data_IF_046649268402
#
_entry.id   IF_046649268402
#
_cell.length_a   1.000
_cell.length_b   1.000
_cell.length_c   1.000
_cell.angle_alpha   90.00
_cell.angle_beta   90.00
_cell.angle_gamma   90.00
#
_symmetry.space_group_name_H-M   'P 1'
#
loop_
_entity.id
_entity.type
_entity.pdbx_description
1 polymer ?
#
# COMPACT_ATOMS: atom_id res chain seq x y z
N UNK A 1 43.67 40.47 10.54
CA UNK A 1 42.84 40.84 9.59
C UNK A 1 42.00 39.31 9.41
N UNK A 2 42.08 38.07 8.72
CA UNK A 2 41.61 36.94 8.49
C UNK A 2 40.62 36.66 9.54
N UNK A 3 40.57 36.19 10.45
CA UNK A 3 39.74 35.72 11.46
C UNK A 3 38.37 36.23 10.92
N UNK A 4 38.36 37.48 11.16
CA UNK A 4 36.99 38.25 10.90
C UNK A 4 36.52 37.93 9.65
N UNK A 5 37.03 37.88 8.62
CA UNK A 5 36.54 37.34 7.61
C UNK A 5 36.00 35.98 7.11
N UNK A 6 36.81 35.30 7.57
CA UNK A 6 36.55 33.73 7.91
C UNK A 6 34.83 33.07 8.69
N UNK A 7 34.97 34.25 9.42
CA UNK A 7 33.95 34.31 10.77
C UNK A 7 32.97 35.04 9.96
N UNK A 8 33.07 36.25 8.99
CA UNK A 8 31.95 36.47 8.10
C UNK A 8 31.49 35.95 7.19
N UNK A 9 31.96 35.19 6.26
CA UNK A 9 31.95 34.01 4.70
C UNK A 9 31.27 33.15 5.91
N UNK A 10 31.37 32.44 7.14
CA UNK A 10 30.44 31.45 7.84
C UNK A 10 29.43 32.11 7.93
N UNK A 11 28.98 32.74 8.55
CA UNK A 11 28.05 33.77 8.33
C UNK A 11 26.91 33.89 7.71
N UNK A 12 27.41 34.59 6.39
CA UNK A 12 27.38 34.84 5.69
C UNK A 12 26.56 33.75 4.88
N UNK A 13 27.36 32.66 4.41
CA UNK A 13 26.84 30.91 4.18
C UNK A 13 25.70 30.82 4.26
N UNK A 14 25.56 30.54 5.85
CA UNK A 14 24.87 29.97 6.45
C UNK A 14 23.45 30.76 6.87
N UNK A 15 23.74 32.14 6.78
CA UNK A 15 22.34 32.98 6.52
C UNK A 15 21.84 32.93 5.02
N UNK A 16 22.56 33.13 4.26
CA UNK A 16 22.23 33.01 2.51
C UNK A 16 21.49 31.73 1.92
N UNK A 17 22.02 30.46 2.74
CA UNK A 17 21.27 29.16 2.37
C UNK A 17 20.22 28.93 3.54
N UNK A 18 19.93 29.72 4.49
CA UNK A 18 18.63 29.71 4.72
C UNK A 18 17.96 30.00 4.46
N UNK A 19 18.20 31.51 3.87
CA UNK A 19 17.27 32.53 3.29
C UNK A 19 17.05 31.67 1.78
N UNK A 20 17.91 31.42 1.10
CA UNK A 20 17.57 30.76 -0.06
C UNK A 20 16.43 29.38 0.54
N UNK A 21 16.59 28.78 1.45
CA UNK A 21 15.81 27.51 1.61
C UNK A 21 14.70 27.69 1.53
N UNK A 22 14.39 28.91 2.09
CA UNK A 22 12.82 29.28 2.80
C UNK A 22 12.46 29.88 1.72
N UNK A 23 12.77 30.34 1.05
CA UNK A 23 12.07 31.35 -0.43
C UNK A 23 11.96 29.99 -1.18
N UNK A 24 12.99 29.33 -1.75
CA UNK A 24 12.75 28.30 -2.50
C UNK A 24 11.44 27.12 -2.08
N UNK A 25 11.11 27.03 -0.65
CA UNK A 25 9.80 26.32 -0.03
C UNK A 25 8.93 27.03 -0.33
N UNK A 26 8.94 28.72 -0.17
CA UNK A 26 7.52 29.43 -0.24
C UNK A 26 7.04 29.23 -2.06
N UNK A 27 8.25 29.39 -3.03
CA UNK A 27 8.02 28.98 -4.74
C UNK A 27 7.87 28.05 -4.62
N UNK A 28 8.10 27.03 -4.30
CA UNK A 28 7.43 25.81 -4.93
C UNK A 28 6.12 25.53 -4.17
N UNK A 29 5.96 26.03 -3.26
CA UNK A 29 4.61 25.76 -2.88
C UNK A 29 3.42 27.05 -3.71
N UNK A 30 3.97 28.02 -3.82
CA UNK A 30 2.85 28.67 -5.15
C UNK A 30 3.36 28.23 -6.31
N UNK A 31 4.17 27.49 -6.57
CA UNK A 31 4.16 27.15 -8.19
C UNK A 31 3.52 25.62 -7.99
N UNK A 32 3.29 25.12 -7.49
CA UNK A 32 2.15 23.77 -7.56
C UNK A 32 1.04 24.01 -7.93
N UNK A 33 0.88 23.84 -9.27
CA UNK A 33 -1.04 23.98 -9.22
C UNK A 33 -1.65 23.45 -8.74
N UNK A 34 -2.21 23.99 -7.66
CA UNK A 34 -3.58 23.15 -7.07
C UNK A 34 -4.91 22.97 -7.84
N UNK A 35 -4.81 23.27 -9.28
CA UNK A 35 -5.73 23.32 -10.19
C UNK A 35 -5.84 21.87 -10.83
N UNK A 36 -6.34 20.75 -10.46
CA UNK A 36 -6.37 19.60 -10.65
C UNK A 36 -7.96 19.97 -11.87
N UNK A 37 -7.32 19.86 -13.11
CA UNK A 37 -8.81 19.88 -14.39
C UNK A 37 -9.38 18.75 -14.05
N UNK A 38 -10.43 18.72 -14.26
CA UNK A 38 -11.63 17.76 -14.36
C UNK A 38 -11.63 17.66 -15.26
N UNK A 39 -11.12 16.17 -15.93
CA UNK A 39 -11.44 15.28 -17.31
C UNK A 39 -12.51 15.75 -17.53
N UNK A 40 -12.96 15.96 -19.20
CA UNK A 40 -14.54 16.17 -19.57
C UNK A 40 -14.42 14.30 -19.61
N UNK A 41 -15.85 13.92 -18.78
CA UNK A 41 -16.19 12.51 -19.53
C UNK A 41 -16.65 12.72 -20.76
N UNK A 42 -16.45 11.79 -21.19
CA UNK A 42 -16.83 11.44 -22.45
C UNK A 42 -17.44 9.93 -23.47
N UNK A 43 -18.24 9.77 -23.40
CA UNK A 43 -18.50 8.23 -23.90
C UNK A 43 -17.60 7.61 -25.00
N UNK A 44 -17.30 6.43 -24.58
CA UNK A 44 -16.64 5.25 -25.44
C UNK A 44 -16.23 5.69 -26.75
N UNK A 45 -17.91 5.65 -27.37
CA UNK A 45 -17.91 5.31 -28.89
C UNK A 45 -17.33 7.00 -29.51
N UNK A 46 -17.63 7.95 -28.49
CA UNK A 46 -16.67 9.25 -28.74
C UNK A 46 -15.33 9.38 -29.03
N UNK A 47 -14.38 8.48 -28.24
CA UNK A 47 -13.19 8.30 -28.31
C UNK A 47 -12.36 7.59 -29.32
N UNK A 48 -11.17 8.63 -29.70
CA UNK A 48 -10.37 8.24 -30.77
C UNK A 48 -9.76 7.25 -30.30
N UNK A 49 -9.08 6.48 -31.68
CA UNK A 49 -8.77 5.25 -31.43
C UNK A 49 -7.38 4.82 -30.28
N UNK A 50 -6.68 5.89 -31.10
CA UNK A 50 -5.70 5.78 -30.03
C UNK A 50 -5.97 6.20 -28.63
N UNK A 51 -6.44 6.42 -27.98
CA UNK A 51 -7.24 6.89 -27.01
C UNK A 51 -8.07 5.66 -26.21
N UNK A 52 -8.66 4.72 -27.14
CA UNK A 52 -9.55 3.26 -27.07
C UNK A 52 -8.10 2.72 -27.12
N UNK A 53 -6.97 2.22 -27.72
CA UNK A 53 -6.09 1.90 -27.45
C UNK A 53 -5.04 1.76 -26.13
N UNK A 54 -5.03 2.75 -25.80
CA UNK A 54 -4.63 3.16 -24.40
C UNK A 54 -5.61 2.39 -23.54
N UNK A 55 -6.97 2.59 -23.63
CA UNK A 55 -7.82 1.57 -22.41
C UNK A 55 -8.08 0.39 -22.38
N UNK A 56 -7.36 -0.19 -23.21
CA UNK A 56 -7.45 -2.01 -23.92
C UNK A 56 -7.13 -2.48 -22.36
N UNK A 57 -5.36 -2.00 -21.66
CA UNK A 57 -5.18 -2.77 -20.81
C UNK A 57 -5.90 -2.66 -19.24
N UNK A 58 -6.86 -1.28 -19.15
CA UNK A 58 -7.69 -0.83 -18.39
C UNK A 58 -8.69 -1.95 -17.91
N UNK A 59 -9.34 -2.17 -19.28
CA UNK A 59 -10.68 -3.05 -19.26
C UNK A 59 -10.68 -4.15 -18.07
N UNK A 60 -11.56 -4.56 -17.46
CA UNK A 60 -11.74 -5.45 -16.79
C UNK A 60 -11.31 -7.20 -17.22
N UNK A 61 -10.71 -7.81 -16.71
CA UNK A 61 -10.16 -9.48 -16.90
C UNK A 61 -10.98 -10.03 -17.40
N UNK A 62 -12.89 -9.82 -16.52
CA UNK A 62 -13.83 -10.62 -17.62
C UNK A 62 -14.54 -10.44 -18.37
N UNK A 63 -14.05 -9.34 -19.22
CA UNK A 63 -14.61 -8.50 -20.35
C UNK A 63 -13.13 -8.94 -21.48
N UNK A 64 -12.19 -9.07 -20.81
CA UNK A 64 -11.24 -9.49 -22.02
C UNK A 64 -11.03 -11.08 -22.28
N UNK A 65 -11.46 -11.66 -21.18
CA UNK A 65 -11.43 -13.13 -21.03
C UNK A 65 -12.57 -13.95 -20.51
N UNK A 66 -13.03 -14.80 -21.47
CA UNK A 66 -14.45 -15.63 -20.65
C UNK A 66 -14.00 -16.36 -19.71
N UNK A 67 -12.99 -16.84 -19.46
CA UNK A 67 -12.66 -17.53 -17.83
C UNK A 67 -12.72 -16.65 -16.76
N UNK A 68 -13.03 -15.92 -16.79
CA UNK A 68 -13.03 -14.92 -15.65
C UNK A 68 -14.54 -14.64 -15.49
N UNK A 69 -14.88 -15.40 -14.50
CA UNK A 69 -16.42 -14.56 -13.93
C UNK A 69 -16.53 -13.64 -13.11
N UNK A 70 -17.53 -12.73 -13.35
CA UNK A 70 -17.96 -11.58 -12.18
C UNK A 70 -18.92 -11.86 -10.70
N UNK A 71 -17.45 -11.65 -9.95
CA UNK A 71 -18.45 -12.04 -8.37
C UNK A 71 -18.68 -10.85 -7.62
N UNK A 72 -19.86 -10.28 -8.23
CA UNK A 72 -20.33 -9.00 -7.42
C UNK A 72 -21.16 -9.56 -6.08
N UNK A 73 -21.51 -10.62 -6.06
CA UNK A 73 -21.80 -10.62 -4.51
C UNK A 73 -21.07 -11.22 -3.40
N UNK A 74 -20.07 -11.51 -3.58
CA UNK A 74 -18.65 -11.50 -3.10
C UNK A 74 -17.84 -10.06 -2.40
N UNK A 75 -18.45 -8.70 -3.57
CA UNK A 75 -18.12 -7.55 -3.39
C UNK A 75 -19.02 -6.93 -2.45
N UNK A 76 -20.55 -7.29 -2.60
CA UNK A 76 -21.42 -7.05 -1.85
C UNK A 76 -21.70 -7.49 -0.33
N UNK A 77 -20.92 -8.67 -0.40
CA UNK A 77 -20.91 -9.20 1.01
C UNK A 77 -19.88 -8.81 2.30
N UNK A 78 -18.30 -8.45 1.30
CA UNK A 78 -17.11 -7.24 1.54
C UNK A 78 -17.45 -6.51 2.78
N UNK A 79 -18.07 -5.45 1.83
CA UNK A 79 -18.28 -4.09 1.65
C UNK A 79 -19.38 -4.36 2.93
N UNK A 80 -20.43 -5.17 3.40
CA UNK A 80 -21.26 -5.13 4.65
C UNK A 80 -20.27 -5.40 5.74
N UNK A 81 -19.42 -6.49 5.54
CA UNK A 81 -18.58 -6.86 6.50
C UNK A 81 -18.09 -6.08 6.88
N UNK A 82 -16.85 -5.03 5.61
CA UNK A 82 -15.99 -4.56 6.44
C UNK A 82 -15.64 -3.54 7.12
N UNK A 83 -16.20 -2.94 8.30
CA UNK A 83 -16.35 -2.45 9.48
C UNK A 83 -15.85 -3.11 10.38
N UNK A 84 -16.53 -4.46 10.04
CA UNK A 84 -15.96 -5.65 11.27
C UNK A 84 -14.52 -6.08 10.76
N UNK A 85 -14.19 -6.44 9.78
CA UNK A 85 -13.18 -6.95 9.11
C UNK A 85 -11.99 -6.17 9.24
N UNK A 86 -12.05 -4.57 9.17
CA UNK A 86 -11.03 -3.11 9.75
C UNK A 86 -10.94 -3.64 11.00
N UNK A 87 -12.10 -3.57 12.01
CA UNK A 87 -11.69 -3.83 13.18
C UNK A 87 -10.86 -4.59 13.94
N UNK A 88 -10.94 -5.89 13.37
CA UNK A 88 -10.52 -7.29 13.86
C UNK A 88 -8.97 -7.10 13.32
N UNK A 89 -9.00 -7.05 11.80
CA UNK A 89 -7.49 -7.15 11.27
C UNK A 89 -6.53 -6.23 11.69
N UNK A 90 -6.97 -4.61 12.32
CA UNK A 90 -6.38 -3.82 13.17
C UNK A 90 -6.16 -4.49 14.39
N UNK A 91 -7.24 -4.87 15.31
CA UNK A 91 -7.03 -5.39 16.46
C UNK A 91 -5.82 -6.80 16.50
N UNK A 92 -5.65 -7.66 15.67
CA UNK A 92 -4.78 -8.74 15.07
C UNK A 92 -3.60 -8.17 14.68
N UNK A 93 -3.18 -6.95 13.81
CA UNK A 93 -2.05 -6.22 13.53
C UNK A 93 -1.18 -5.71 15.22
N UNK A 94 -2.35 -5.14 15.53
CA UNK A 94 -1.36 -4.46 16.85
C UNK A 94 -1.20 -6.06 17.82
N UNK A 95 -1.73 -7.02 17.85
CA UNK A 95 -1.64 -7.71 19.01
C UNK A 95 -0.03 -8.48 18.13
N UNK A 96 0.13 -8.68 17.07
CA UNK A 96 1.22 -9.61 16.13
C UNK A 96 2.36 -8.30 16.34
N UNK A 97 2.18 -6.97 16.30
CA UNK A 97 3.04 -5.83 16.13
C UNK A 97 4.02 -5.36 17.82
N UNK A 98 3.18 -6.08 18.49
CA UNK A 98 3.39 -5.82 20.43
C UNK A 98 4.28 -6.58 20.45
N UNK A 99 5.11 -7.81 20.15
CA UNK A 99 5.95 -8.34 20.38
C UNK A 99 7.14 -8.23 19.75
N UNK A 100 6.81 -7.89 18.67
CA UNK A 100 8.11 -7.29 17.33
C UNK A 100 8.68 -6.01 18.17
N UNK A 101 7.76 -5.35 18.54
CA UNK A 101 8.37 -3.50 18.53
C UNK A 101 9.03 -3.72 19.82
N UNK A 102 8.77 -4.72 20.76
CA UNK A 102 8.93 -4.91 21.91
C UNK A 102 10.67 -5.51 21.66
N UNK A 103 11.05 -6.19 21.25
CA UNK A 103 12.32 -6.51 20.51
C UNK A 103 13.35 -6.16 19.95
N UNK A 104 12.95 -4.94 19.50
CA UNK A 104 13.53 -4.01 18.38
C UNK A 104 13.37 -2.91 19.55
N UNK A 105 12.98 -2.95 20.29
CA UNK A 105 13.18 -1.40 21.20
C UNK A 105 14.40 -1.21 22.05
N UNK A 106 15.02 -1.91 22.56
CA UNK A 106 16.55 -2.24 23.03
C UNK A 106 17.48 -1.89 21.94
N UNK A 107 17.35 -2.57 20.92
CA UNK A 107 18.26 -2.56 19.60
C UNK A 107 18.42 -1.22 19.54
N UNK A 108 17.38 -0.28 19.53
CA UNK A 108 17.55 1.04 18.62
C UNK A 108 17.71 2.18 19.50
N UNK A 109 17.48 1.26 21.22
CA UNK A 109 17.28 2.98 21.92
C UNK A 109 16.02 3.94 22.00
N UNK A 110 14.85 3.05 21.44
CA UNK A 110 13.77 3.48 21.46
C UNK A 110 12.82 3.65 22.49
N UNK A 111 12.90 4.84 23.11
CA UNK A 111 12.15 4.66 24.22
C UNK A 111 10.18 3.87 24.23
N UNK A 112 9.66 4.23 23.61
CA UNK A 112 8.11 3.62 23.11
C UNK A 112 7.76 3.69 21.36
N UNK A 113 7.27 2.63 20.90
CA UNK A 113 6.60 2.79 19.84
C UNK A 113 4.75 2.86 19.99
N UNK A 114 4.35 3.39 19.75
CA UNK A 114 2.68 3.26 20.04
C UNK A 114 2.00 3.76 18.31
N UNK A 115 0.61 3.05 18.12
CA UNK A 115 0.12 3.09 17.74
C UNK A 115 -1.06 3.62 17.80
N UNK A 116 -1.24 5.53 17.25
CA UNK A 116 -1.66 6.42 17.91
C UNK A 116 -3.18 6.27 16.80
N UNK A 117 -3.47 5.48 15.63
CA UNK A 117 -4.62 5.76 14.69
C UNK A 117 -4.03 4.31 14.07
N UNK A 118 -4.65 3.41 13.88
CA UNK A 118 -4.80 2.20 13.34
C UNK A 118 -6.13 2.01 12.23
N UNK A 119 -6.41 2.22 11.32
CA UNK A 119 -7.51 1.72 10.50
C UNK A 119 -7.08 1.29 9.32
N UNK A 120 -7.44 0.72 8.23
CA UNK A 120 -7.58 0.43 6.93
C UNK A 120 -8.54 1.33 6.08
N UNK A 121 -9.18 1.97 6.55
CA UNK A 121 -10.27 2.94 5.96
C UNK A 121 -11.65 2.36 5.79
N UNK A 122 -12.48 3.08 5.11
CA UNK A 122 -14.26 3.15 4.32
C UNK A 122 -14.15 2.00 3.36
N UNK A 123 -13.32 2.28 2.60
CA UNK A 123 -13.03 1.35 0.99
C UNK A 123 -12.86 0.09 1.32
N UNK A 124 -13.47 -1.02 1.32
CA UNK A 124 -13.25 -2.37 0.89
C UNK A 124 -12.53 -2.67 -0.23
N UNK A 125 -11.40 -3.52 -0.24
CA UNK A 125 -11.00 -4.14 -1.51
C UNK A 125 -12.43 -4.78 -2.22
N UNK A 126 -11.89 -4.65 -3.94
CA UNK A 126 -12.72 -4.79 -4.65
C UNK A 126 -12.18 -6.17 -5.42
N UNK A 127 -12.74 -7.08 -5.64
CA UNK A 127 -12.53 -8.14 -6.65
C UNK A 127 -13.78 -8.71 -8.22
N UNK A 128 -12.95 -7.83 -8.80
CA UNK A 128 -13.40 -8.14 -10.68
C UNK A 128 -14.00 -8.73 -11.01
N UNK A 129 -13.18 -9.97 -10.64
CA UNK A 129 -13.46 -11.07 -11.33
C UNK A 129 -12.68 -12.69 -10.51
N UNK A 130 -12.70 -13.96 -11.12
CA UNK A 130 -12.36 -15.05 -10.51
C UNK A 130 -12.42 -16.30 -11.36
N UNK A 131 -11.15 -16.73 -11.86
CA UNK A 131 -10.50 -18.15 -12.96
C UNK A 131 -10.86 -19.64 -11.31
N UNK A 132 -11.52 -19.99 -11.79
CA UNK A 132 -11.68 -21.51 -11.03
C UNK A 132 -11.38 -22.64 -12.59
N UNK A 133 -10.28 -23.80 -11.31
CA UNK A 133 -10.34 -24.32 -12.21
C UNK A 133 -10.76 -25.71 -11.20
N UNK A 134 -10.81 -27.06 -11.93
CA UNK A 134 -11.18 -28.33 -11.15
C UNK A 134 -10.16 -28.96 -12.26
N UNK A 135 -9.16 -29.72 -11.92
CA UNK A 135 -8.39 -30.73 -12.14
C UNK A 135 -8.76 -31.98 -12.24
N UNK A 136 -8.08 -33.25 -12.60
CA UNK A 136 -8.46 -34.44 -12.71
C UNK A 136 -8.04 -34.86 -11.47
N UNK A 137 -7.09 -34.61 -10.91
CA UNK A 137 -6.07 -34.68 -9.29
C UNK A 137 -6.82 -34.65 -8.24
N UNK A 138 -7.98 -34.09 -8.58
CA UNK A 138 -9.21 -33.85 -7.37
C UNK A 138 -8.18 -32.51 -6.77
N UNK A 139 -8.25 -31.65 -7.31
CA UNK A 139 -7.55 -30.14 -6.74
C UNK A 139 -8.41 -28.81 -7.43
N UNK A 140 -8.92 -28.15 -6.58
CA UNK A 140 -9.77 -26.80 -6.46
C UNK A 140 -8.90 -25.77 -6.68
N UNK A 141 -8.19 -25.04 -7.97
CA UNK A 141 -7.58 -23.52 -8.11
C UNK A 141 -8.55 -22.94 -8.14
N UNK A 142 -8.08 -21.69 -7.41
CA UNK A 142 -9.10 -20.44 -7.47
C UNK A 142 -8.27 -19.63 -7.39
N UNK A 143 -8.32 -18.24 -8.92
CA UNK A 143 -7.19 -16.93 -9.15
C UNK A 143 -8.21 -15.86 -9.38
N UNK A 144 -8.37 -15.50 -7.65
CA UNK A 144 -9.08 -14.01 -8.03
C UNK A 144 -8.59 -12.72 -8.50
N UNK A 145 -9.02 -11.57 -8.92
CA UNK A 145 -8.14 -10.57 -9.33
C UNK A 145 -8.42 -9.81 -7.51
N UNK A 146 -7.86 -9.17 -7.02
CA UNK A 146 -7.83 -8.51 -6.38
C UNK A 146 -7.63 -7.12 -6.23
N UNK A 147 -8.48 -6.08 -6.45
CA UNK A 147 -8.19 -4.43 -6.15
C UNK A 147 -8.43 -3.74 -4.97
N UNK A 148 -7.35 -3.12 -4.41
CA UNK A 148 -8.17 -2.19 -3.50
C UNK A 148 -7.38 -0.85 -3.08
N UNK A 149 -8.49 -0.10 -3.42
CA UNK A 149 -8.04 1.54 -3.47
C UNK A 149 -8.54 1.76 -1.82
N UNK A 150 -7.61 1.66 -0.50
CA UNK A 150 -8.31 2.42 0.59
C UNK A 150 -7.69 3.34 1.07
N UNK A 151 -8.32 3.97 2.02
CA UNK A 151 -8.32 5.32 2.76
C UNK A 151 -7.77 4.90 4.17
N UNK A 152 -6.47 4.19 4.22
CA UNK A 152 -6.14 4.07 5.43
C UNK A 152 -5.35 5.29 6.15
N UNK A 153 -5.69 5.20 7.56
CA UNK A 153 -5.09 5.78 8.45
C UNK A 153 -4.54 5.32 9.45
N UNK A 154 -3.03 5.32 9.02
CA UNK A 154 -2.27 4.42 10.27
C UNK A 154 -1.13 5.25 11.19
N UNK A 155 -0.96 5.82 11.72
CA UNK A 155 -0.11 7.04 12.73
C UNK A 155 0.58 5.98 13.85
N UNK A 156 1.72 6.03 13.59
CA UNK A 156 2.68 5.18 14.46
C UNK A 156 3.48 6.61 15.12
N UNK A 157 3.28 6.74 16.33
CA UNK A 157 4.40 7.39 17.59
C UNK A 157 5.58 6.65 17.70
N UNK A 158 7.06 7.34 17.37
CA UNK A 158 8.11 6.66 18.09
C UNK A 158 8.58 7.91 19.01
N UNK A 159 8.97 7.41 20.07
CA UNK A 159 9.64 8.36 21.49
C UNK A 159 11.24 7.66 21.37
N UNK A 160 12.10 8.61 21.21
CA UNK A 160 13.28 8.38 21.17
C UNK A 160 14.13 9.79 21.80
N UNK A 161 14.75 9.50 22.98
CA UNK A 161 15.86 10.85 23.44
C UNK A 161 15.17 11.77 23.51
N UNK A 162 13.84 11.57 23.84
CA UNK A 162 12.77 12.78 24.27
C UNK A 162 12.42 13.99 23.30
N UNK A 163 12.70 13.09 21.70
CA UNK A 163 11.61 13.82 20.66
C UNK A 163 10.96 12.50 20.38
N UNK A 164 9.51 13.20 20.17
CA UNK A 164 8.71 12.30 19.36
C UNK A 164 8.39 12.76 17.83
N UNK A 165 8.68 11.15 17.15
CA UNK A 165 8.25 11.32 16.01
C UNK A 165 7.34 10.93 15.38
N UNK A 166 6.17 10.96 14.33
CA UNK A 166 5.07 10.24 14.17
C UNK A 166 5.55 10.05 12.44
N UNK A 167 4.98 9.07 11.96
CA UNK A 167 5.00 7.94 11.38
C UNK A 167 3.35 7.97 10.27
N UNK A 168 2.57 8.49 9.53
CA UNK A 168 1.88 7.94 8.70
C UNK A 168 1.48 7.38 7.71
N UNK A 169 0.79 6.26 7.49
CA UNK A 169 0.38 5.44 6.10
C UNK A 169 -0.71 6.02 5.43
N UNK A 170 -0.79 6.31 4.61
CA UNK A 170 -2.14 7.16 3.86
C UNK A 170 -1.97 6.10 2.18
N UNK A 171 -3.11 6.30 1.71
CA UNK A 171 -3.45 6.30 0.45
C UNK A 171 -2.69 4.47 -0.12
N UNK A 172 -3.34 3.77 0.10
CA UNK A 172 -3.29 2.28 -0.21
C UNK A 172 -3.74 2.04 -0.99
N UNK A 173 -3.09 1.58 -2.12
CA UNK A 173 -3.66 1.03 -3.21
C UNK A 173 -2.52 -0.34 -3.24
N UNK A 174 -3.32 -1.52 -3.46
CA UNK A 174 -3.17 -3.04 -3.52
C UNK A 174 -3.55 -3.31 -5.41
N UNK A 175 -2.44 -3.64 -5.93
CA UNK A 175 -3.40 -4.81 -7.17
C UNK A 175 -2.31 -6.27 -6.60
N UNK A 176 -3.10 -7.41 -7.08
CA UNK A 176 -3.02 -8.81 -6.65
C UNK A 176 -3.35 -10.16 -7.21
N UNK A 177 -2.59 -10.77 -7.70
CA UNK A 177 -3.52 -12.10 -8.54
C UNK A 177 -3.64 -12.98 -7.69
N UNK A 178 -3.69 -13.87 -6.51
CA UNK A 178 -3.62 -14.72 -5.54
C UNK A 178 -3.80 -15.82 -6.53
N UNK A 179 -3.43 -17.22 -6.13
CA UNK A 179 -3.93 -18.68 -6.68
C UNK A 179 -4.04 -19.19 -5.75
N UNK A 180 -5.02 -19.70 -5.39
CA UNK A 180 -5.39 -20.61 -3.69
C UNK A 180 -5.80 -21.78 -4.75
N UNK A 181 -5.02 -22.95 -3.97
CA UNK A 181 -5.13 -24.42 -4.78
C UNK A 181 -5.48 -25.11 -3.31
N UNK A 182 -6.68 -25.89 -3.33
CA UNK A 182 -6.84 -26.52 -2.08
C UNK A 182 -6.72 -27.98 -3.15
N UNK A 183 -5.71 -29.09 -2.03
CA UNK A 183 -5.22 -30.46 -2.63
C UNK A 183 -4.69 -31.16 -1.67
N UNK A 184 -5.04 -32.48 -1.23
CA UNK A 184 -5.94 -32.93 -1.97
C UNK A 184 -7.71 -32.71 -1.58
N UNK A 185 -8.68 -32.78 -2.66
CA UNK A 185 -10.20 -32.78 -2.02
C UNK A 185 -10.23 -34.39 -1.40
N UNK A 186 -11.05 -34.06 -0.51
CA UNK A 186 -11.53 -35.30 0.58
C UNK A 186 -13.14 -35.13 0.66
N UNK A 187 -13.72 -36.79 0.70
CA UNK A 187 -15.19 -36.45 1.23
C UNK A 187 -15.55 -35.93 2.64
N UNK A 188 -14.62 -35.30 3.51
CA UNK A 188 -14.57 -35.41 4.62
C UNK A 188 -14.50 -33.77 4.91
N UNK A 189 -15.41 -32.94 5.74
CA UNK A 189 -15.40 -31.46 5.76
C UNK A 189 -14.54 -31.28 6.73
N UNK A 190 -13.42 -30.19 6.52
CA UNK A 190 -13.59 -29.38 5.22
C UNK A 190 -13.51 -29.25 3.37
N UNK A 191 -13.35 -30.51 2.93
CA UNK A 191 -13.69 -31.03 1.82
C UNK A 191 -12.61 -30.88 1.44
N UNK A 192 -11.26 -30.52 1.63
CA UNK A 192 -9.90 -30.76 1.51
C UNK A 192 -8.96 -30.73 2.33
N UNK A 193 -7.53 -31.01 2.41
CA UNK A 193 -5.96 -31.24 3.44
C UNK A 193 -5.55 -30.08 3.42
N UNK A 194 -5.09 -29.77 2.38
CA UNK A 194 -4.06 -28.30 2.42
C UNK A 194 -4.82 -26.91 1.31
N UNK A 195 -4.22 -25.63 1.77
CA UNK A 195 -4.70 -24.94 1.27
C UNK A 195 -2.82 -24.55 0.72
N UNK A 196 -2.77 -24.41 -0.25
CA UNK A 196 -1.79 -23.45 -0.85
C UNK A 196 -2.20 -22.34 -1.59
N UNK A 197 -1.45 -20.93 -1.14
CA UNK A 197 -1.67 -20.28 -1.73
C UNK A 197 -0.70 -19.07 -2.44
N UNK A 198 0.01 -19.07 -3.53
CA UNK A 198 0.77 -18.45 -4.49
C UNK A 198 0.48 -16.99 -5.22
N UNK A 199 1.37 -15.91 -5.35
CA UNK A 199 0.88 -14.76 -6.56
C UNK A 199 1.03 -15.32 -8.03
N UNK A 200 0.30 -15.31 -8.88
CA UNK A 200 0.61 -15.38 -10.08
C UNK A 200 1.82 -14.17 -11.09
N UNK A 201 1.59 -13.11 -10.24
CA UNK A 201 2.35 -11.71 -10.77
C UNK A 201 2.49 -10.90 -9.46
N UNK A 202 4.11 -10.46 -9.38
CA UNK A 202 4.38 -9.39 -8.62
C UNK A 202 2.92 -8.64 -8.45
N UNK A 203 2.90 -8.45 -6.66
CA UNK A 203 1.77 -7.59 -6.73
C UNK A 203 2.43 -6.39 -6.98
N UNK A 204 1.24 -5.29 -7.28
CA UNK A 204 1.81 -4.00 -7.29
C UNK A 204 0.91 -3.32 -5.79
N UNK A 205 1.87 -2.75 -4.54
CA UNK A 205 1.72 -1.86 -3.73
C UNK A 205 1.98 -0.49 -3.75
N UNK A 206 1.15 0.05 -3.85
CA UNK A 206 1.57 1.68 -3.81
C UNK A 206 1.00 2.47 -2.45
N UNK A 207 1.72 2.86 -1.49
CA UNK A 207 1.09 3.63 -0.78
C UNK A 207 2.00 4.96 -0.11
N UNK A 208 0.59 6.44 -0.11
CA UNK A 208 1.45 7.43 0.45
C UNK A 208 2.05 7.63 2.80
N UNK A 209 3.30 8.21 2.44
CA UNK A 209 3.72 8.14 3.93
C UNK A 209 4.02 9.59 4.11
N UNK A 210 3.56 9.77 5.61
CA UNK A 210 4.36 11.34 5.98
C UNK A 210 4.61 10.97 7.42
N UNK A 211 6.07 11.54 7.46
CA UNK A 211 6.93 11.79 8.13
C UNK A 211 6.65 12.92 9.07
N UNK A 212 6.81 13.44 10.68
CA UNK A 212 6.19 14.62 11.27
C UNK A 212 5.25 15.76 10.52
N UNK A 213 4.03 15.04 9.92
CA UNK A 213 2.96 15.87 9.06
C UNK A 213 3.49 16.21 7.54
N UNK A 214 4.83 16.02 7.43
CA UNK A 214 5.53 16.12 5.96
C UNK A 214 5.21 15.23 4.83
N UNK A 215 5.24 14.99 3.59
CA UNK A 215 4.90 14.20 3.16
C UNK A 215 6.50 13.70 2.53
N UNK A 216 6.73 12.38 3.32
CA UNK A 216 7.48 11.90 2.78
C UNK A 216 8.24 11.76 1.76
N UNK A 217 7.09 11.05 0.89
CA UNK A 217 7.59 10.64 -0.44
C UNK A 217 7.86 11.90 -1.32
N UNK A 218 8.37 12.52 -1.30
CA UNK A 218 9.09 14.09 -1.33
C UNK A 218 10.40 13.37 -1.21
N UNK A 219 11.22 12.08 -0.16
CA UNK A 219 12.55 12.07 -0.08
C UNK A 219 13.08 11.37 -0.71
N UNK A 220 13.74 11.62 -1.53
CA UNK A 220 13.88 10.71 -2.82
C UNK A 220 14.87 9.44 -2.03
N UNK A 221 14.97 7.90 -2.21
CA UNK A 221 15.43 6.92 -1.56
C UNK A 221 14.35 6.26 -1.17
N UNK A 222 13.74 6.66 0.29
CA UNK A 222 12.99 6.02 1.25
C UNK A 222 12.19 5.37 0.63
N UNK A 223 10.97 5.71 -0.77
CA UNK A 223 10.01 5.07 -1.23
C UNK A 223 10.67 3.73 -1.82
N UNK A 224 11.76 4.07 -2.32
CA UNK A 224 12.71 2.63 -2.95
C UNK A 224 12.99 1.82 -2.01
N UNK A 225 13.02 2.46 -0.92
CA UNK A 225 13.33 1.20 0.72
C UNK A 225 12.36 0.44 1.07
N UNK A 226 11.55 1.03 1.27
CA UNK A 226 10.36 0.77 1.82
C UNK A 226 9.63 -0.12 0.98
N UNK A 227 9.13 0.28 -0.61
CA UNK A 227 8.75 -0.67 -1.60
C UNK A 227 9.13 -2.21 -1.20
N UNK A 228 10.70 -2.26 -1.62
CA UNK A 228 11.89 -3.12 -1.46
C UNK A 228 11.80 -4.13 -0.49
N UNK A 229 11.46 -3.50 0.67
CA UNK A 229 11.38 -3.77 2.03
C UNK A 229 9.63 -5.13 2.25
N UNK A 230 8.63 -4.24 1.67
CA UNK A 230 7.09 -4.77 1.17
C UNK A 230 7.70 -5.93 0.52
N UNK A 231 8.05 -5.90 -0.45
CA UNK A 231 7.57 -7.01 -1.88
C UNK A 231 8.56 -8.10 -1.55
N UNK A 232 9.74 -7.82 -0.20
CA UNK A 232 10.58 -8.83 0.24
C UNK A 232 9.85 -9.31 0.98
N UNK A 233 8.98 -8.64 2.48
CA UNK A 233 7.78 -9.29 3.56
C UNK A 233 6.61 -10.48 2.30
N UNK A 234 5.92 -10.02 1.24
CA UNK A 234 4.83 -10.50 0.81
C UNK A 234 5.77 -11.98 -0.28
N UNK A 235 7.53 -12.09 -0.50
CA UNK A 235 7.88 -12.93 -0.87
C UNK A 235 8.14 -13.86 0.12
N UNK A 236 8.54 -13.69 0.92
CA UNK A 236 8.52 -14.04 2.32
C UNK A 236 7.12 -14.83 2.69
N UNK A 237 6.25 -14.58 2.52
CA UNK A 237 5.06 -15.70 3.02
C UNK A 237 5.02 -16.70 1.53
N UNK A 238 4.98 -16.36 0.59
CA UNK A 238 5.42 -17.14 -0.66
C UNK A 238 6.26 -19.06 -0.72
N UNK A 239 7.45 -18.15 0.19
CA UNK A 239 8.39 -19.29 0.79
C UNK A 239 8.33 -19.86 2.03
N UNK A 240 6.75 -19.69 2.79
CA UNK A 240 6.68 -20.58 3.88
C UNK A 240 5.78 -21.17 3.92
N UNK A 241 4.58 -21.00 2.92
CA UNK A 241 3.49 -21.94 3.00
C UNK A 241 4.02 -23.25 2.10
N UNK A 242 4.76 -24.02 2.63
CA UNK A 242 5.44 -25.24 1.99
C UNK A 242 5.02 -26.73 2.80
#
# INVERSE_FOLDING_TARGET
MGILSSILGFCGFGIGTSIGIVIGYYMFIYFQPTDVKDPAIRPLIEQDSKTLQRLLPEIPQWVKNPDYDRIDWLNKLVENMWPYIDTAICKTARNIAKPIIAEQIPKYKIDSVEFEKLTLGSLPPNFPGMKVYVTDEKELIMEPVLKWAGNPDITIAVKAFGLKATVQVVDLQVFAAPRITLKPLLPVFPCFANIYVSLLEKPHVDFGLKLLGADAMAIPGLYKFVQVLIVFVVLLFDGRVG
#
